data_IF_731729638622
#
_entry.id   IF_731729638622
#
_cell.length_a   1.000
_cell.length_b   1.000
_cell.length_c   1.000
_cell.angle_alpha   90.00
_cell.angle_beta   90.00
_cell.angle_gamma   90.00
#
_symmetry.space_group_name_H-M   'P 1'
#
loop_
_entity.id
_entity.type
_entity.pdbx_description
1 polymer ?
#
# COMPACT_ATOMS: atom_id res chain seq x y z
N UNK A 1 14.76 -17.37 -12.76
CA UNK A 1 13.23 -18.04 -12.79
C UNK A 1 12.98 -19.44 -12.70
N UNK A 2 12.29 -19.43 -11.30
CA UNK A 2 11.75 -20.61 -10.99
C UNK A 2 10.45 -20.74 -11.52
N UNK A 3 10.09 -21.85 -12.20
CA UNK A 3 9.02 -21.96 -12.69
C UNK A 3 8.04 -22.97 -11.57
N UNK A 4 6.87 -22.60 -11.23
CA UNK A 4 6.12 -23.10 -10.54
C UNK A 4 5.18 -23.79 -10.81
N UNK A 5 5.55 -25.28 -10.40
CA UNK A 5 4.77 -26.25 -10.58
C UNK A 5 4.39 -27.04 -9.21
N UNK A 6 3.02 -27.09 -8.94
CA UNK A 6 2.30 -27.46 -8.10
C UNK A 6 1.60 -29.05 -8.30
N UNK A 7 1.87 -29.84 -7.03
CA UNK A 7 1.28 -31.38 -7.08
C UNK A 7 0.15 -31.10 -6.75
N UNK A 8 -0.92 -31.74 -7.46
CA UNK A 8 -2.02 -32.03 -7.07
C UNK A 8 -2.58 -33.17 -5.92
N UNK A 9 -2.75 -32.48 -4.96
CA UNK A 9 -3.40 -33.59 -3.86
C UNK A 9 -5.00 -33.80 -4.11
N UNK A 10 -5.67 -35.01 -4.43
CA UNK A 10 -6.42 -35.36 -4.62
C UNK A 10 -6.79 -36.44 -2.71
N UNK A 11 -7.91 -35.86 -2.00
CA UNK A 11 -8.59 -36.35 -1.37
C UNK A 11 -9.50 -36.01 -1.22
N UNK A 12 -10.82 -37.09 -1.84
CA UNK A 12 -12.62 -37.23 -1.30
C UNK A 12 -12.45 -37.21 -0.18
N UNK A 13 -13.35 -36.56 0.95
CA UNK A 13 -13.65 -37.39 2.58
C UNK A 13 -15.45 -36.42 2.42
N UNK A 14 -16.51 -37.43 2.11
CA UNK A 14 -17.79 -36.93 2.84
C UNK A 14 -18.21 -37.29 3.93
N UNK A 15 -18.59 -36.38 4.54
CA UNK A 15 -19.05 -36.69 5.79
C UNK A 15 -20.55 -35.75 6.17
N UNK A 16 -21.35 -36.28 6.33
CA UNK A 16 -22.96 -36.24 6.52
C UNK A 16 -23.22 -35.65 7.78
N UNK A 17 -24.53 -34.83 8.49
CA UNK A 17 -24.61 -34.76 9.61
C UNK A 17 -25.94 -33.94 9.40
N UNK A 18 -26.23 -34.63 10.17
CA UNK A 18 -27.98 -34.45 10.65
C UNK A 18 -28.15 -33.32 11.80
N UNK A 19 -29.61 -32.89 10.61
CA UNK A 19 -30.09 -31.59 11.85
C UNK A 19 -30.79 -32.24 12.82
N UNK A 20 -30.47 -31.56 13.47
CA UNK A 20 -31.65 -32.29 15.23
C UNK A 20 -31.99 -30.22 15.59
N UNK A 21 -33.33 -30.25 15.28
CA UNK A 21 -33.91 -28.56 15.25
C UNK A 21 -34.72 -29.30 16.91
N UNK A 22 -34.17 -28.21 17.55
CA UNK A 22 -34.61 -27.57 18.70
C UNK A 22 -35.50 -26.03 18.66
N UNK A 23 -36.52 -25.60 18.48
CA UNK A 23 -36.98 -24.66 18.88
C UNK A 23 -37.55 -23.86 20.48
N UNK A 24 -36.91 -22.60 20.29
CA UNK A 24 -36.78 -21.98 21.96
C UNK A 24 -37.47 -20.87 21.07
N UNK A 25 -38.58 -20.38 21.64
CA UNK A 25 -39.20 -18.74 21.25
C UNK A 25 -38.59 -18.07 22.38
N UNK A 26 -38.32 -17.00 22.31
CA UNK A 26 -37.94 -15.72 22.70
C UNK A 26 -39.02 -14.81 22.21
N UNK A 27 -39.67 -13.81 22.47
CA UNK A 27 -40.03 -12.70 22.55
C UNK A 27 -39.28 -11.44 22.66
N UNK A 28 -38.59 -10.60 21.81
CA UNK A 28 -37.80 -9.97 22.25
C UNK A 28 -38.49 -8.51 21.84
N UNK A 29 -39.10 -7.95 22.38
CA UNK A 29 -39.41 -6.41 22.28
C UNK A 29 -38.04 -5.68 21.28
N UNK A 30 -38.59 -5.08 20.31
CA UNK A 30 -37.68 -4.45 19.53
C UNK A 30 -37.96 -2.69 20.09
N UNK A 31 -36.66 -3.02 20.55
CA UNK A 31 -35.78 -1.14 21.02
C UNK A 31 -35.82 -0.74 19.39
N UNK A 32 -36.46 0.64 19.13
CA UNK A 32 -36.16 1.12 18.12
C UNK A 32 -34.80 2.20 18.33
N UNK A 33 -33.65 1.70 18.16
CA UNK A 33 -32.50 2.41 18.16
C UNK A 33 -32.99 3.99 17.57
N UNK A 34 -32.67 5.33 17.49
CA UNK A 34 -32.76 6.49 17.04
C UNK A 34 -32.01 6.62 16.02
N UNK A 35 -32.34 7.12 14.57
CA UNK A 35 -31.55 6.74 13.14
C UNK A 35 -30.54 7.63 13.46
N UNK A 36 -29.81 8.46 14.65
CA UNK A 36 -29.05 9.89 14.31
C UNK A 36 -27.45 8.81 14.69
N UNK A 37 -26.98 7.18 15.30
CA UNK A 37 -26.00 6.61 15.83
C UNK A 37 -25.39 5.89 14.84
N UNK A 38 -26.15 6.37 13.22
CA UNK A 38 -25.43 5.40 12.02
C UNK A 38 -24.33 5.94 11.44
N UNK A 39 -24.14 7.45 11.45
CA UNK A 39 -23.08 7.96 10.89
C UNK A 39 -21.81 8.46 11.30
N UNK A 40 -20.86 7.42 12.22
CA UNK A 40 -20.17 7.58 12.85
C UNK A 40 -19.31 5.71 12.70
N UNK A 41 -19.66 5.07 11.54
CA UNK A 41 -18.87 4.31 11.57
C UNK A 41 -17.82 4.57 10.58
N UNK A 42 -16.68 4.82 11.04
CA UNK A 42 -15.76 4.54 10.47
C UNK A 42 -15.72 4.09 8.95
N UNK A 43 -15.10 4.72 7.79
CA UNK A 43 -15.36 4.63 6.77
C UNK A 43 -14.59 3.52 6.50
N UNK A 44 -15.01 1.94 6.04
CA UNK A 44 -13.91 0.72 6.07
C UNK A 44 -12.95 0.86 5.04
N UNK A 45 -13.10 2.04 4.52
CA UNK A 45 -11.69 2.06 3.87
C UNK A 45 -10.27 3.05 4.26
N UNK A 46 -10.46 3.66 5.94
CA UNK A 46 -9.68 4.37 6.31
C UNK A 46 -8.84 4.02 6.89
N UNK A 47 -8.59 2.60 7.77
CA UNK A 47 -7.86 2.35 8.14
C UNK A 47 -6.47 0.99 7.62
N UNK A 48 -5.68 0.92 6.95
CA UNK A 48 -4.69 -0.41 6.71
C UNK A 48 -3.58 -0.35 7.55
N UNK A 49 -3.30 -1.52 8.35
CA UNK A 49 -2.55 -1.77 9.54
C UNK A 49 -1.48 -2.34 8.42
N UNK A 50 -1.27 -2.78 7.20
CA UNK A 50 -0.40 -3.57 6.96
C UNK A 50 -0.18 -3.08 5.62
N UNK A 51 1.39 -2.62 5.33
CA UNK A 51 1.07 -1.68 3.93
C UNK A 51 2.37 -2.73 3.06
N UNK A 52 1.52 -3.27 2.12
CA UNK A 52 2.67 -3.58 0.96
C UNK A 52 3.22 -2.19 -0.07
N UNK A 53 4.79 -2.45 0.21
CA UNK A 53 5.12 -1.50 -0.55
C UNK A 53 5.89 -1.73 -1.56
N UNK A 54 5.21 -2.17 -2.75
CA UNK A 54 6.36 -2.99 -3.92
C UNK A 54 6.66 -1.98 -5.17
N UNK A 55 7.95 -2.20 -5.26
CA UNK A 55 8.71 -1.75 -6.45
C UNK A 55 9.43 -2.98 -7.72
N UNK A 56 8.85 -3.15 -8.56
CA UNK A 56 9.38 -3.81 -9.17
C UNK A 56 9.91 -3.36 -11.08
N UNK A 57 10.63 -4.41 -11.24
CA UNK A 57 11.50 -3.91 -12.50
C UNK A 57 10.74 -4.62 -13.70
N UNK A 58 10.14 -3.91 -14.42
CA UNK A 58 9.03 -4.05 -15.51
C UNK A 58 10.52 -4.28 -16.93
N UNK A 59 10.20 -5.44 -17.79
CA UNK A 59 10.55 -5.56 -18.99
C UNK A 59 10.95 -4.09 -20.12
N UNK A 60 12.13 -3.94 -20.27
CA UNK A 60 12.30 -2.88 -21.08
C UNK A 60 11.08 -2.41 -22.37
N UNK A 61 11.37 -1.28 -22.31
CA UNK A 61 9.61 -0.74 -23.24
C UNK A 61 8.50 -1.34 -22.89
N UNK A 62 7.90 -2.71 -21.77
CA UNK A 62 6.77 -3.14 -21.32
C UNK A 62 6.07 -2.63 -20.00
N UNK A 63 6.79 -1.16 -19.90
CA UNK A 63 6.03 -0.93 -18.66
C UNK A 63 4.94 -0.65 -19.06
N UNK A 64 4.43 0.79 -19.95
CA UNK A 64 2.99 0.78 -20.28
C UNK A 64 2.01 -0.45 -20.65
N UNK A 65 2.49 -1.07 -21.46
CA UNK A 65 1.44 -2.49 -21.29
C UNK A 65 0.97 -3.08 -19.92
N UNK A 66 2.35 -3.01 -18.96
CA UNK A 66 2.45 -3.63 -18.22
C UNK A 66 1.02 -2.83 -16.78
N UNK A 67 1.42 -1.41 -16.78
CA UNK A 67 0.22 -0.83 -16.08
C UNK A 67 -1.18 -0.82 -16.90
N UNK A 68 -1.22 -0.65 -17.90
CA UNK A 68 -2.47 -0.86 -18.73
C UNK A 68 -3.21 -2.41 -18.22
N UNK A 69 -2.46 -3.45 -18.12
CA UNK A 69 -3.28 -4.72 -17.78
C UNK A 69 -3.02 -5.10 -16.37
N UNK A 70 -2.35 -4.67 -15.49
CA UNK A 70 -2.23 -4.63 -13.73
C UNK A 70 -3.50 -3.15 -13.37
N UNK A 71 -4.25 -2.42 -14.36
CA UNK A 71 -5.14 -1.54 -13.90
C UNK A 71 -6.77 -1.91 -14.14
N UNK A 72 -6.07 -3.13 -15.39
CA UNK A 72 -7.58 -3.29 -15.91
C UNK A 72 -7.71 -4.35 -15.11
N UNK A 73 -7.35 -5.10 -14.29
CA UNK A 73 -7.91 -6.17 -13.67
C UNK A 73 -7.34 -6.49 -12.40
N UNK A 74 -6.55 -5.71 -11.49
CA UNK A 74 -6.01 -6.48 -10.26
C UNK A 74 -7.03 -5.47 -9.51
N UNK A 75 -6.72 -4.18 -9.55
CA UNK A 75 -7.22 -3.40 -8.35
C UNK A 75 -8.57 -3.59 -7.62
N UNK A 76 -9.55 -3.72 -8.49
CA UNK A 76 -11.08 -3.78 -8.15
C UNK A 76 -11.03 -5.25 -7.61
N UNK A 77 -10.53 -6.78 -8.21
CA UNK A 77 -10.02 -7.53 -7.67
C UNK A 77 -9.62 -7.35 -6.04
N UNK A 78 -8.13 -6.77 -5.59
CA UNK A 78 -8.20 -6.56 -4.49
C UNK A 78 -9.50 -6.10 -3.75
N UNK A 79 -9.50 -5.05 -3.92
CA UNK A 79 -10.66 -4.44 -3.20
C UNK A 79 -11.56 -5.46 -2.88
N UNK A 80 -12.55 -6.14 -3.84
CA UNK A 80 -13.59 -7.40 -3.76
C UNK A 80 -13.19 -8.33 -2.45
N UNK A 81 -11.93 -8.58 -2.55
CA UNK A 81 -11.34 -10.07 -1.72
C UNK A 81 -10.91 -8.81 -0.06
N UNK A 82 -10.92 -7.13 -0.01
CA UNK A 82 -10.58 -6.68 1.30
C UNK A 82 -9.70 -6.42 1.51
N UNK A 83 -8.81 -5.94 0.43
CA UNK A 83 -7.37 -5.25 0.16
C UNK A 83 -7.82 -4.21 -0.82
N UNK A 84 -6.54 -3.00 -0.56
CA UNK A 84 -6.67 -1.86 -1.26
C UNK A 84 -5.47 -1.77 -2.09
N UNK A 85 -5.31 -1.33 -3.58
CA UNK A 85 -4.19 -0.78 -4.19
C UNK A 85 -4.45 0.64 -3.61
N UNK A 86 -3.64 1.31 -2.95
CA UNK A 86 -3.64 2.14 -2.69
C UNK A 86 -2.83 3.48 -3.73
N UNK A 87 -2.18 3.12 -4.22
CA UNK A 87 -1.26 3.93 -5.11
C UNK A 87 -0.30 2.72 -6.05
N UNK A 88 -0.64 3.36 -7.79
CA UNK A 88 0.29 2.37 -8.24
C UNK A 88 1.37 4.08 -9.35
N UNK A 89 2.57 3.69 -9.79
CA UNK A 89 3.05 4.44 -10.22
C UNK A 89 4.13 4.49 -11.18
N UNK A 90 4.14 4.84 -12.35
CA UNK A 90 5.99 4.96 -12.68
C UNK A 90 7.01 5.53 -11.77
N UNK A 91 8.39 4.87 -11.74
CA UNK A 91 9.14 5.43 -11.19
C UNK A 91 9.83 6.96 -11.59
N UNK A 92 10.20 7.75 -11.67
CA UNK A 92 10.84 8.59 -12.42
C UNK A 92 12.18 8.32 -12.49
N UNK A 93 13.21 8.69 -13.81
CA UNK A 93 14.18 8.51 -14.19
C UNK A 93 14.45 6.97 -13.59
N UNK A 94 13.83 6.11 -14.18
CA UNK A 94 13.41 4.58 -14.09
C UNK A 94 12.42 4.13 -15.40
N UNK A 95 13.18 3.87 -16.30
CA UNK A 95 11.83 3.66 -17.34
C UNK A 95 11.38 2.44 -17.17
N UNK A 96 11.92 0.93 -16.65
CA UNK A 96 11.51 -0.15 -16.15
C UNK A 96 10.80 -0.12 -14.73
N UNK A 97 10.68 0.77 -13.89
CA UNK A 97 10.39 1.13 -12.24
C UNK A 97 8.93 1.40 -13.05
N UNK A 98 7.91 0.07 -11.73
CA UNK A 98 6.76 0.19 -10.95
C UNK A 98 6.62 0.10 -9.88
N UNK A 99 6.07 1.39 -9.54
CA UNK A 99 6.02 0.82 -7.78
C UNK A 99 4.22 0.97 -7.61
N UNK A 100 4.21 0.27 -6.47
CA UNK A 100 2.94 0.68 -6.05
C UNK A 100 2.50 -0.23 -4.42
N UNK A 101 1.40 0.60 -4.24
CA UNK A 101 1.35 0.16 -2.69
C UNK A 101 0.11 -0.70 -2.45
N UNK A 102 -0.20 -2.00 -1.58
CA UNK A 102 -1.38 -2.58 -1.18
C UNK A 102 -1.25 -2.39 0.47
N UNK A 103 -2.85 -2.23 0.90
CA UNK A 103 -3.57 -2.01 2.01
C UNK A 103 -4.23 -3.38 2.82
N UNK A 104 -3.63 -3.44 3.77
CA UNK A 104 -4.34 -4.59 4.63
C UNK A 104 -5.27 -4.39 5.72
N UNK A 105 -6.21 -4.46 6.09
CA UNK A 105 -6.75 -4.08 7.69
C UNK A 105 -6.09 -4.28 8.49
N UNK A 106 -5.87 -5.58 9.09
CA UNK A 106 -5.15 -6.43 9.28
C UNK A 106 -4.00 -7.17 9.00
N UNK A 107 -3.00 -7.72 9.80
CA UNK A 107 -2.19 -8.74 9.34
C UNK A 107 -2.67 -10.22 8.98
N UNK A 108 -3.82 -10.32 9.72
CA UNK A 108 -4.35 -11.83 10.04
C UNK A 108 -5.25 -11.53 8.47
N UNK A 109 -5.71 -10.55 7.63
CA UNK A 109 -6.27 -10.45 6.41
C UNK A 109 -5.08 -10.51 5.40
N UNK A 110 -4.07 -10.49 5.34
CA UNK A 110 -2.88 -10.06 4.32
C UNK A 110 -3.16 -11.87 4.03
N UNK A 111 -2.77 -13.05 4.73
CA UNK A 111 -2.43 -14.38 3.79
C UNK A 111 -4.02 -14.55 3.39
N UNK A 112 -5.06 -14.19 3.83
CA UNK A 112 -6.28 -14.66 3.31
C UNK A 112 -6.32 -13.77 2.05
N UNK A 113 -6.46 -12.31 1.88
CA UNK A 113 -6.28 -12.01 0.65
C UNK A 113 -5.68 -12.53 -0.11
N UNK A 114 -4.23 -12.41 0.35
CA UNK A 114 -3.18 -13.20 -0.82
C UNK A 114 -3.67 -14.63 -1.46
N UNK A 115 -3.83 -15.50 -1.13
CA UNK A 115 -4.67 -16.97 -0.79
C UNK A 115 -5.86 -16.93 -1.91
N UNK A 116 -6.60 -15.86 -1.56
CA UNK A 116 -7.76 -16.02 -2.30
C UNK A 116 -7.37 -15.40 -3.75
N UNK A 117 -6.41 -14.34 -3.87
CA UNK A 117 -5.87 -13.80 -5.12
C UNK A 117 -5.03 -14.66 -5.56
N UNK A 118 -4.11 -15.37 -5.02
CA UNK A 118 -2.72 -15.75 -5.84
C UNK A 118 -3.35 -17.49 -6.27
N UNK A 119 -4.14 -17.91 -5.84
CA UNK A 119 -4.74 -19.21 -5.59
C UNK A 119 -6.13 -19.62 -6.61
N UNK A 120 -6.45 -18.25 -6.70
CA UNK A 120 -8.26 -17.37 -7.18
C UNK A 120 -8.04 -17.53 -8.84
N UNK A 121 -9.32 -17.81 -9.48
CA UNK A 121 -9.52 -17.87 -10.77
C UNK A 121 -8.48 -16.49 -11.52
N UNK A 122 -8.64 -15.28 -11.20
CA UNK A 122 -8.39 -14.08 -11.59
C UNK A 122 -6.85 -14.24 -12.02
N UNK A 123 -6.10 -14.87 -10.79
CA UNK A 123 -4.51 -14.72 -10.92
C UNK A 123 -4.16 -15.90 -12.00
N UNK A 124 -4.86 -17.14 -12.13
CA UNK A 124 -4.59 -18.27 -13.10
C UNK A 124 -4.61 -18.15 -14.42
N UNK A 125 -5.79 -17.29 -14.72
CA UNK A 125 -5.68 -16.64 -16.07
C UNK A 125 -4.94 -15.60 -16.22
N UNK A 126 -4.51 -14.76 -15.64
CA UNK A 126 -3.74 -13.67 -16.13
C UNK A 126 -2.33 -14.10 -16.09
N UNK A 127 -1.60 -15.11 -15.01
CA UNK A 127 -0.06 -14.96 -14.27
C UNK A 127 0.69 -14.65 -15.39
N UNK A 128 0.24 -15.92 -16.03
CA UNK A 128 1.42 -16.09 -17.63
C UNK A 128 1.80 -14.42 -17.98
N UNK A 129 0.90 -14.00 -18.16
CA UNK A 129 0.68 -12.43 -19.11
C UNK A 129 1.51 -11.76 -18.08
N UNK A 130 1.26 -11.69 -16.73
CA UNK A 130 1.65 -10.67 -16.02
C UNK A 130 3.23 -10.65 -15.60
N UNK A 131 3.88 -12.55 -15.71
CA UNK A 131 4.76 -12.45 -14.81
C UNK A 131 5.90 -12.60 -16.43
N UNK A 132 5.47 -12.64 -18.03
CA UNK A 132 6.08 -12.09 -18.82
C UNK A 132 6.50 -10.79 -19.28
N UNK A 133 5.94 -10.01 -18.47
CA UNK A 133 6.13 -8.36 -18.77
C UNK A 133 6.83 -8.01 -17.68
N UNK A 134 7.29 -9.13 -16.40
CA UNK A 134 8.07 -8.89 -15.48
C UNK A 134 9.47 -8.92 -15.23
N UNK A 135 10.63 -8.00 -15.07
CA UNK A 135 11.80 -9.47 -14.81
C UNK A 135 12.17 -9.35 -13.32
N UNK A 136 11.75 -8.34 -12.36
CA UNK A 136 11.57 -8.72 -11.08
C UNK A 136 10.64 -7.86 -10.16
N UNK A 137 10.53 -8.79 -9.23
CA UNK A 137 9.50 -8.24 -8.15
C UNK A 137 9.07 -8.52 -6.75
N UNK A 138 10.90 -8.57 -6.28
CA UNK A 138 11.30 -8.93 -5.03
C UNK A 138 11.23 -7.89 -4.02
N UNK A 139 11.82 -6.91 -4.67
CA UNK A 139 11.67 -5.75 -3.98
C UNK A 139 10.19 -4.98 -2.88
N UNK A 140 10.20 -5.99 -2.06
CA UNK A 140 8.84 -5.53 -1.29
C UNK A 140 9.23 -5.38 0.30
N UNK A 141 8.89 -4.05 0.45
CA UNK A 141 8.68 -3.91 2.21
C UNK A 141 7.11 -4.41 2.89
N UNK A 142 7.36 -4.85 3.78
CA UNK A 142 5.91 -4.74 4.22
C UNK A 142 6.18 -4.11 5.66
N UNK A 143 5.31 -2.83 5.52
CA UNK A 143 5.26 -2.05 6.44
C UNK A 143 4.18 -2.23 7.25
N UNK A 144 4.05 -1.01 8.33
CA UNK A 144 2.91 -0.75 9.55
C UNK A 144 2.91 1.30 9.52
N UNK A 145 1.90 1.81 9.45
CA UNK A 145 1.85 3.08 10.22
C UNK A 145 3.46 3.37 11.54
N UNK A 146 3.90 4.42 11.58
CA UNK A 146 4.88 4.55 12.75
C UNK A 146 3.97 4.59 13.82
N UNK A 147 2.72 5.34 13.53
CA UNK A 147 1.82 5.81 14.49
C UNK A 147 0.47 5.86 14.10
N UNK A 148 -0.86 5.40 14.83
CA UNK A 148 -1.91 5.55 14.64
C UNK A 148 -2.21 6.84 13.73
N UNK A 149 -1.56 8.04 13.78
CA UNK A 149 -1.98 9.46 13.16
C UNK A 149 -1.00 9.73 11.95
N UNK A 150 -0.14 8.50 11.81
CA UNK A 150 0.50 8.41 10.37
C UNK A 150 0.07 7.40 9.73
N UNK A 151 -1.03 7.26 9.45
CA UNK A 151 -1.62 5.99 8.54
C UNK A 151 -1.51 6.75 7.04
N UNK A 152 -1.74 5.39 6.38
CA UNK A 152 -2.08 6.23 4.67
C UNK A 152 -3.31 6.83 4.50
N UNK A 153 -3.19 8.36 4.17
CA UNK A 153 -4.57 9.13 3.36
C UNK A 153 -5.26 8.25 2.55
N UNK A 154 -6.51 7.65 2.39
CA UNK A 154 -6.94 6.63 1.47
C UNK A 154 -8.11 7.59 0.57
N UNK A 155 -7.67 8.13 -0.05
CA UNK A 155 -8.82 9.19 -1.19
C UNK A 155 -9.45 8.09 -2.07
N UNK A 156 -10.99 8.81 -2.33
CA UNK A 156 -11.64 7.71 -3.35
C UNK A 156 -11.27 7.24 -4.07
N UNK A 157 -11.41 6.15 -5.16
CA UNK A 157 -11.20 6.47 -6.42
C UNK A 157 -11.08 7.24 -7.60
N UNK A 158 -10.25 7.53 -8.26
CA UNK A 158 -10.11 8.40 -9.22
C UNK A 158 -12.03 8.41 -9.95
N UNK A 159 -12.52 9.55 -9.93
CA UNK A 159 -13.67 9.76 -10.64
C UNK A 159 -13.83 10.46 -12.08
N UNK A 160 -14.11 9.59 -13.14
CA UNK A 160 -13.55 10.00 -14.20
C UNK A 160 -14.36 10.70 -15.14
N UNK A 161 -15.48 11.16 -14.17
CA UNK A 161 -16.21 11.86 -14.63
C UNK A 161 -15.32 13.45 -14.77
N UNK A 162 -15.23 13.60 -13.00
CA UNK A 162 -14.56 15.13 -12.33
C UNK A 162 -12.96 15.20 -13.05
N UNK A 163 -12.36 13.97 -12.38
CA UNK A 163 -10.82 13.93 -12.78
C UNK A 163 -10.42 13.12 -14.30
N UNK A 164 -10.81 13.79 -15.24
CA UNK A 164 -10.98 13.62 -17.09
C UNK A 164 -9.32 12.98 -16.72
N UNK A 165 -8.68 14.05 -16.87
CA UNK A 165 -6.66 13.05 -16.67
C UNK A 165 -6.11 11.84 -15.80
N UNK A 166 -7.54 11.31 -15.37
CA UNK A 166 -6.95 10.52 -14.06
C UNK A 166 -6.50 10.68 -12.96
N UNK A 167 -5.59 10.60 -12.48
CA UNK A 167 -4.60 10.53 -11.11
C UNK A 167 -3.40 12.01 -11.64
N UNK A 168 -3.60 12.94 -10.55
CA UNK A 168 -2.78 13.95 -11.23
C UNK A 168 -1.55 14.16 -10.14
N UNK A 169 -0.54 15.00 -10.23
CA UNK A 169 0.07 15.31 -9.19
C UNK A 169 1.84 14.63 -9.29
N UNK A 170 2.32 14.49 -8.20
CA UNK A 170 3.57 13.63 -7.87
C UNK A 170 3.40 13.29 -6.45
N UNK A 171 3.67 12.00 -6.79
CA UNK A 171 3.77 11.07 -5.35
C UNK A 171 5.58 10.94 -5.30
N UNK A 172 5.73 11.10 -3.52
CA UNK A 172 7.35 10.50 -3.55
C UNK A 172 7.50 10.03 -2.61
N UNK A 173 8.47 8.98 -2.29
CA UNK A 173 8.87 8.09 -1.38
C UNK A 173 10.36 8.34 -0.61
N UNK A 174 10.22 8.69 0.70
CA UNK A 174 11.57 8.72 1.12
C UNK A 174 11.76 7.66 1.90
N UNK A 175 12.69 6.41 1.64
CA UNK A 175 13.26 5.41 2.15
C UNK A 175 14.29 5.47 2.90
N UNK A 176 14.40 5.22 4.18
CA UNK A 176 15.12 5.33 5.29
C UNK A 176 15.48 4.04 5.97
N UNK A 177 16.85 3.30 5.35
CA UNK A 177 17.43 2.37 6.29
C UNK A 177 17.71 2.28 7.82
N UNK A 178 17.14 1.88 8.31
CA UNK A 178 17.28 2.48 9.72
C UNK A 178 18.22 1.25 10.87
N UNK A 179 18.76 1.75 11.80
CA UNK A 179 19.79 1.10 12.61
C UNK A 179 18.84 -0.16 13.85
N UNK A 180 18.20 0.46 14.12
CA UNK A 180 17.00 -0.39 14.85
C UNK A 180 15.86 0.17 14.83
N UNK A 181 14.58 -0.73 15.06
CA UNK A 181 13.48 -0.64 14.78
C UNK A 181 12.99 0.91 15.68
N UNK A 182 12.25 1.72 15.36
CA UNK A 182 11.91 3.07 16.39
C UNK A 182 11.39 2.19 17.70
N UNK A 183 11.28 3.00 18.94
CA UNK A 183 10.58 2.82 19.79
C UNK A 183 9.43 4.03 19.46
N UNK A 184 8.64 4.00 20.96
CA UNK A 184 7.59 5.02 21.07
C UNK A 184 8.41 6.37 21.09
N UNK A 185 9.83 7.13 22.28
CA UNK A 185 10.38 8.34 21.67
C UNK A 185 11.10 8.39 20.34
N UNK A 186 11.56 7.51 19.69
CA UNK A 186 11.73 7.83 18.52
C UNK A 186 11.12 8.01 17.59
N UNK A 187 9.61 7.48 17.38
CA UNK A 187 8.88 7.79 16.91
C UNK A 187 7.99 8.99 17.06
N UNK A 188 8.16 9.44 17.92
CA UNK A 188 7.85 10.87 18.26
C UNK A 188 8.83 11.80 17.52
N UNK A 189 10.05 11.65 17.71
CA UNK A 189 10.69 12.40 17.34
C UNK A 189 11.12 12.37 15.69
N UNK A 190 10.59 10.99 15.41
CA UNK A 190 11.12 10.89 14.01
C UNK A 190 9.75 11.67 13.08
N UNK A 191 8.38 12.04 13.59
CA UNK A 191 7.33 12.49 13.26
C UNK A 191 7.96 14.03 13.62
N UNK A 192 7.88 14.72 14.18
CA UNK A 192 8.41 16.00 14.61
C UNK A 192 9.62 16.52 13.45
N UNK A 193 10.62 15.66 13.00
CA UNK A 193 11.63 15.82 12.14
C UNK A 193 10.86 15.86 10.57
N UNK A 194 9.83 14.96 10.12
CA UNK A 194 8.61 14.91 9.06
C UNK A 194 8.09 16.10 9.01
N UNK A 195 7.74 16.69 10.04
CA UNK A 195 6.91 18.08 10.36
C UNK A 195 7.85 19.04 9.05
N UNK A 196 8.75 19.17 8.78
CA UNK A 196 9.66 19.97 8.04
C UNK A 196 9.15 19.69 6.70
N UNK A 197 8.02 18.94 6.46
CA UNK A 197 7.61 18.22 5.21
C UNK A 197 6.26 19.43 4.92
N UNK A 198 5.79 19.71 6.22
CA UNK A 198 4.86 20.89 6.05
C UNK A 198 4.77 21.75 5.07
N UNK A 199 5.04 22.13 3.83
CA UNK A 199 5.30 23.36 3.35
C UNK A 199 4.13 23.23 1.79
N UNK A 200 3.91 24.12 1.41
CA UNK A 200 2.92 24.60 0.60
C UNK A 200 3.43 23.44 -0.53
N UNK A 201 2.20 23.72 -1.19
CA UNK A 201 1.86 22.43 -2.30
C UNK A 201 2.32 20.90 -2.13
N UNK A 202 3.01 20.46 -0.72
CA UNK A 202 3.12 19.09 -0.10
C UNK A 202 1.82 18.72 0.83
N UNK A 203 1.72 17.52 0.57
CA UNK A 203 0.76 16.70 1.57
C UNK A 203 1.45 15.50 2.00
N UNK A 204 1.73 15.19 3.48
CA UNK A 204 2.30 14.07 3.50
C UNK A 204 0.75 12.83 3.54
N UNK A 205 1.28 11.55 3.12
CA UNK A 205 0.59 11.04 2.76
C UNK A 205 0.77 9.64 3.55
N UNK A 206 0.86 9.57 4.87
CA UNK A 206 1.77 8.53 5.36
C UNK A 206 3.31 8.56 6.36
N UNK A 207 3.21 7.95 6.58
CA UNK A 207 4.41 7.66 7.38
C UNK A 207 4.69 6.00 8.12
N UNK A 208 5.20 5.41 7.53
CA UNK A 208 5.24 3.99 7.57
C UNK A 208 6.88 3.22 8.11
N UNK A 209 6.73 2.14 8.66
CA UNK A 209 7.90 1.77 8.97
C UNK A 209 7.85 0.25 9.38
N UNK A 210 8.83 -0.95 8.82
CA UNK A 210 8.38 -2.19 9.06
C UNK A 210 7.72 -3.18 9.85
N UNK A 211 6.95 -3.99 9.11
CA UNK A 211 6.29 -4.91 10.46
C UNK A 211 7.04 -5.65 11.26
N UNK A 212 6.84 -5.19 12.61
CA UNK A 212 7.82 -6.17 13.22
C UNK A 212 7.01 -7.44 13.73
N UNK A 213 6.95 -8.40 12.22
CA UNK A 213 6.43 -9.88 12.00
C UNK A 213 6.97 -10.63 11.45
N UNK A 214 7.32 -11.95 11.19
CA UNK A 214 7.33 -12.42 10.17
C UNK A 214 6.59 -12.68 9.35
N UNK A 215 7.17 -12.75 8.02
CA UNK A 215 6.13 -12.91 6.59
C UNK A 215 4.86 -13.74 6.81
N UNK A 216 4.08 -13.37 7.28
CA UNK A 216 2.67 -14.55 6.95
C UNK A 216 2.29 -15.07 5.74
N UNK A 217 3.08 -14.40 4.74
CA UNK A 217 2.88 -15.13 3.42
C UNK A 217 3.74 -15.60 2.68
N UNK A 218 4.74 -16.48 2.66
CA UNK A 218 5.85 -16.49 1.99
C UNK A 218 6.29 -17.10 1.17
N UNK A 219 5.06 -17.76 0.11
CA UNK A 219 4.86 -17.59 -1.23
C UNK A 219 5.04 -15.85 -2.05
N UNK A 220 5.10 -15.41 -1.29
CA UNK A 220 5.64 -13.64 -1.79
C UNK A 220 6.76 -13.24 -0.80
N UNK A 221 8.24 -12.87 -1.36
CA UNK A 221 9.00 -12.04 -0.86
C UNK A 221 9.05 -11.05 0.02
N UNK A 222 9.39 -10.98 0.89
CA UNK A 222 9.80 -9.63 1.42
C UNK A 222 10.95 -9.10 2.18
N UNK A 223 11.47 -8.33 1.67
CA UNK A 223 12.85 -7.95 2.01
C UNK A 223 13.37 -8.05 4.19
N UNK A 224 14.15 -8.28 4.18
CA UNK A 224 14.90 -8.55 5.66
C UNK A 224 15.41 -8.08 5.81
N UNK A 225 16.08 -7.13 5.12
CA UNK A 225 17.34 -6.35 5.67
C UNK A 225 16.74 -5.16 6.07
N UNK A 226 15.85 -4.94 6.79
CA UNK A 226 15.27 -3.42 7.51
C UNK A 226 16.44 -3.49 8.84
N UNK A 227 15.40 -2.41 9.72
CA UNK A 227 14.04 -1.30 9.54
C UNK A 227 14.55 -1.02 8.17
N UNK A 228 13.49 -0.30 7.84
CA UNK A 228 12.81 0.67 7.06
C UNK A 228 11.83 1.76 7.47
N UNK A 229 12.21 2.97 6.87
CA UNK A 229 11.06 3.51 7.70
C UNK A 229 10.84 4.19 5.82
N UNK A 230 9.49 4.58 6.29
CA UNK A 230 9.16 5.24 4.94
C UNK A 230 8.30 6.33 4.85
N UNK A 231 8.75 7.75 4.40
CA UNK A 231 7.53 8.59 4.49
C UNK A 231 7.11 8.46 2.94
N UNK A 232 6.09 9.06 3.12
CA UNK A 232 5.42 9.26 1.87
C UNK A 232 4.82 10.74 1.51
N UNK A 233 4.46 11.27 0.40
CA UNK A 233 3.85 12.60 0.12
C UNK A 233 3.73 12.80 -1.56
N UNK A 234 2.27 13.62 -0.97
CA UNK A 234 1.52 14.26 -2.72
C UNK A 234 1.94 15.22 -2.77
N UNK A 235 2.69 15.36 -3.46
CA UNK A 235 3.58 16.97 -4.24
C UNK A 235 1.73 17.67 -5.45
N UNK A 236 1.26 18.56 -5.47
CA UNK A 236 0.83 18.87 -6.48
C UNK A 236 1.62 19.33 -7.80
N UNK A 237 2.58 19.67 -7.55
CA UNK A 237 3.10 20.08 -9.10
C UNK A 237 4.85 19.89 -9.38
N UNK A 238 5.56 20.17 -10.60
CA UNK A 238 6.92 20.03 -9.91
C UNK A 238 7.31 21.31 -9.32
N UNK A 239 7.06 22.57 -9.55
CA UNK A 239 7.79 23.98 -8.98
C UNK A 239 7.71 23.16 -7.24
N UNK A 240 6.57 22.57 -6.45
CA UNK A 240 6.04 22.07 -4.83
C UNK A 240 7.61 21.26 -4.93
N UNK A 241 7.88 20.19 -5.69
CA UNK A 241 9.19 19.49 -6.22
C UNK A 241 10.50 20.19 -5.77
N UNK A 242 10.71 21.27 -6.96
CA UNK A 242 11.83 21.58 -6.80
C UNK A 242 12.52 22.63 -5.72
N UNK A 243 11.33 23.54 -5.76
CA UNK A 243 11.17 24.89 -4.59
C UNK A 243 11.40 24.28 -3.38
N UNK A 244 10.17 23.62 -2.85
CA UNK A 244 10.06 23.11 -1.93
C UNK A 244 10.22 22.17 -0.93
N UNK A 245 10.02 21.03 -0.99
CA UNK A 245 10.08 19.80 -1.38
C UNK A 245 11.70 19.17 -1.51
N UNK A 246 12.48 19.71 -2.56
CA UNK A 246 13.47 19.06 -2.33
C UNK A 246 14.83 19.59 -1.13
N UNK A 247 14.74 21.55 -0.92
CA UNK A 247 15.23 21.57 0.24
C UNK A 247 15.01 21.15 1.66
N UNK A 248 13.94 20.82 1.70
CA UNK A 248 13.20 20.15 3.17
C UNK A 248 13.76 18.57 3.20
N UNK A 249 13.57 18.18 1.90
CA UNK A 249 14.05 16.49 2.17
C UNK A 249 15.62 16.32 2.51
N UNK A 250 16.81 17.35 1.92
CA UNK A 250 18.17 17.42 2.54
C UNK A 250 18.33 17.72 3.87
N UNK A 251 17.72 18.47 3.74
CA UNK A 251 17.50 18.64 5.35
C UNK A 251 17.29 18.10 6.50
N UNK A 252 16.41 17.68 6.22
CA UNK A 252 15.94 16.32 7.04
C UNK A 252 16.73 14.75 7.15
N UNK A 253 17.15 14.54 5.44
CA UNK A 253 17.84 13.78 5.32
C UNK A 253 19.36 13.95 6.37
N UNK A 254 19.89 15.13 6.17
CA UNK A 254 21.60 15.59 7.15
C UNK A 254 21.01 15.47 8.36
N UNK A 255 19.60 16.01 9.12
CA UNK A 255 19.52 16.09 10.24
C UNK A 255 19.68 14.30 11.13
N UNK A 256 18.78 13.48 9.71
CA UNK A 256 19.20 12.20 10.67
C UNK A 256 20.00 11.20 10.49
N UNK A 257 20.76 11.73 9.54
CA UNK A 257 22.72 11.35 9.57
C UNK A 257 23.23 11.79 10.80
N UNK A 258 22.83 13.05 11.08
CA UNK A 258 23.76 13.59 12.11
C UNK A 258 23.53 13.41 13.16
N UNK A 259 22.44 12.15 13.88
CA UNK A 259 21.83 11.62 14.70
C UNK A 259 22.18 9.88 14.61
N UNK A 260 22.73 9.68 13.27
CA UNK A 260 23.35 8.54 13.70
C UNK A 260 21.76 7.55 13.43
N UNK A 261 21.28 7.74 13.39
CA UNK A 261 20.07 6.69 12.96
C UNK A 261 20.18 5.72 11.89
N UNK A 262 20.70 5.98 10.90
CA UNK A 262 21.21 5.35 9.18
C UNK A 262 22.19 4.71 9.27
N UNK A 263 21.57 3.59 8.47
CA UNK A 263 22.46 2.35 8.34
C UNK A 263 23.14 2.60 7.08
N UNK A 264 21.74 3.52 5.97
CA UNK A 264 22.72 3.89 4.84
C UNK A 264 22.33 5.34 4.00
N UNK A 265 22.64 5.92 2.99
CA UNK A 265 21.67 7.25 2.70
C UNK A 265 20.67 6.94 2.29
N UNK A 266 19.46 8.37 2.81
CA UNK A 266 18.49 7.99 2.19
C UNK A 266 17.97 8.11 0.62
N UNK A 267 17.35 6.83 0.29
CA UNK A 267 16.71 6.70 -0.74
C UNK A 267 15.55 7.98 -1.24
N UNK A 268 15.26 8.52 -2.01
CA UNK A 268 14.38 9.67 -2.86
C UNK A 268 13.63 8.85 -4.20
N UNK A 269 12.45 8.35 -4.05
CA UNK A 269 11.63 8.22 -5.01
C UNK A 269 10.98 9.09 -5.82
N UNK A 270 10.63 9.49 -6.44
CA UNK A 270 9.59 10.76 -7.63
C UNK A 270 9.20 9.52 -8.32
N UNK A 271 7.60 9.86 -8.15
CA UNK A 271 6.75 9.04 -8.41
C UNK A 271 5.51 9.52 -9.24
N UNK A 272 5.05 9.02 -10.27
CA UNK A 272 4.07 9.91 -11.60
C UNK A 272 3.07 8.42 -10.96
N UNK A 273 1.83 9.06 -10.39
CA UNK A 273 0.83 8.48 -10.40
C UNK A 273 0.07 7.99 -11.76
N UNK A 274 -0.03 6.61 -11.89
CA UNK A 274 -0.42 6.14 -12.86
C UNK A 274 -2.47 6.46 -12.78
N UNK A 275 -3.09 6.45 -14.10
CA UNK A 275 -4.23 6.88 -14.23
C UNK A 275 -5.33 6.62 -13.01
N UNK A 276 -5.67 5.58 -12.46
CA UNK A 276 -6.19 4.55 -11.19
C UNK A 276 -5.64 5.08 -10.01
N UNK A 277 -4.44 5.57 -10.26
CA UNK A 277 -3.63 5.90 -8.23
C UNK A 277 -4.92 6.23 -7.62
N UNK A 278 -4.81 6.41 -6.37
CA UNK A 278 -5.42 6.79 -5.03
C UNK A 278 -4.75 7.82 -4.60
N UNK A 279 -3.53 7.30 -4.50
CA UNK A 279 -2.33 8.68 -3.83
C UNK A 279 -2.10 8.92 -5.01
N UNK A 280 -2.57 10.34 -5.08
CA UNK A 280 -2.28 11.71 -5.95
C UNK A 280 -2.78 12.86 -5.71
N UNK A 281 -2.79 14.12 -6.38
CA UNK A 281 -3.13 15.24 -5.64
C UNK A 281 -4.24 15.73 -5.77
N UNK A 282 -5.27 15.91 -4.49
CA UNK A 282 -6.88 15.43 -4.68
C UNK A 282 -7.24 16.96 -4.94
N UNK A 283 -8.59 17.34 -6.05
CA UNK A 283 -8.42 18.43 -6.68
C UNK A 283 -9.00 19.45 -5.62
N UNK A 284 -9.69 19.15 -3.96
CA UNK A 284 -10.29 19.62 -3.03
C UNK A 284 -8.80 20.27 -2.16
N UNK A 285 -7.99 19.98 -2.67
CA UNK A 285 -7.05 20.82 -1.90
C UNK A 285 -6.11 21.40 -2.37
N UNK A 286 -6.93 22.71 -2.49
CA UNK A 286 -6.59 23.75 -3.24
C UNK A 286 -5.86 24.39 -2.13
#
# INVERSE_FOLDING_TARGET
MKAWSYPVVRRLGALSFCLAHAAVGLTRAEQRQPANQIMNDTNPLSSFQVIEFRRYTIKEGERENFIRYFETYFPDAFQQLGALALGQFRERGNASGFVWLRGFHTRFDRPIVNGAFYFGPLWREHSLKMNSLMKDSDNVLLLRPLAPDTEVTVLPAVDPVTEKNGAVGIAVAQILSLKSQPDEILSAKLRRTFSSYRVPGVREAGILVTLDTPNNFPQLPVRNDGPFLVWLGILRDEESLKESFTAAAQRVGERLASEKLLRDTPELLVLEPTPRSRLRWFPAWQ
#
